data_IF_321442483547
#
_entry.id   IF_321442483547
#
_cell.length_a   1.000
_cell.length_b   1.000
_cell.length_c   1.000
_cell.angle_alpha   90.00
_cell.angle_beta   90.00
_cell.angle_gamma   90.00
#
_symmetry.space_group_name_H-M   'P 1'
#
loop_
_entity.id
_entity.type
_entity.pdbx_description
1 polymer ?
#
# COMPACT_ATOMS: atom_id res chain seq x y z
N UNK A 1 -18.14 0.85 -15.32
CA UNK A 1 -16.57 1.64 -14.03
C UNK A 1 -15.59 0.40 -14.37
N UNK A 2 -14.26 1.19 -14.65
CA UNK A 2 -13.15 0.25 -14.77
C UNK A 2 -12.24 0.42 -13.63
N UNK A 3 -11.05 -0.66 -13.56
CA UNK A 3 -10.34 -0.64 -12.35
C UNK A 3 -9.74 0.98 -12.26
N UNK A 4 -9.06 1.33 -13.45
CA UNK A 4 -8.69 2.94 -13.42
C UNK A 4 -9.12 3.67 -12.81
N UNK A 5 -10.44 4.08 -13.27
CA UNK A 5 -11.44 4.30 -12.94
C UNK A 5 -11.34 5.21 -11.20
N UNK A 6 -11.85 3.73 -10.33
CA UNK A 6 -11.54 3.74 -9.34
C UNK A 6 -10.28 4.13 -8.70
N UNK A 7 -8.94 3.43 -9.10
CA UNK A 7 -8.27 3.72 -8.61
C UNK A 7 -7.89 5.35 -8.86
N UNK A 8 -8.13 6.18 -9.48
CA UNK A 8 -7.96 7.58 -9.70
C UNK A 8 -8.48 8.32 -8.66
N UNK A 9 -9.67 7.27 -8.59
CA UNK A 9 -10.45 7.99 -7.72
C UNK A 9 -9.92 8.33 -6.11
N UNK A 10 -9.38 6.83 -5.93
CA UNK A 10 -8.85 6.82 -4.40
C UNK A 10 -7.20 7.39 -4.28
N UNK A 11 -6.68 7.33 -5.36
CA UNK A 11 -5.75 8.69 -5.26
C UNK A 11 -5.32 9.83 -5.49
N UNK A 12 -7.17 10.43 -5.93
CA UNK A 12 -7.46 11.63 -5.91
C UNK A 12 -7.65 11.91 -4.14
N UNK A 13 -7.95 10.97 -3.57
CA UNK A 13 -8.24 11.01 -1.84
C UNK A 13 -7.14 10.91 -1.12
N UNK A 14 -6.19 10.46 -1.59
CA UNK A 14 -5.00 9.93 -0.83
C UNK A 14 -4.27 11.13 -0.94
N UNK A 15 -4.10 12.12 -1.72
CA UNK A 15 -3.46 13.15 -2.37
C UNK A 15 -2.03 13.48 -1.47
N UNK A 16 -1.10 13.49 -1.35
CA UNK A 16 0.35 14.10 -0.31
C UNK A 16 0.92 15.08 -0.49
N UNK A 17 0.44 15.94 -1.71
CA UNK A 17 0.95 16.93 -2.22
C UNK A 17 1.13 18.25 -1.25
N UNK A 18 0.57 18.07 -0.14
CA UNK A 18 0.45 19.37 0.46
C UNK A 18 1.41 18.97 2.16
N UNK A 19 1.85 17.81 2.35
CA UNK A 19 2.62 17.26 3.30
C UNK A 19 3.85 17.75 3.06
N UNK A 20 4.63 18.52 4.23
CA UNK A 20 6.08 18.91 4.59
C UNK A 20 6.69 17.79 3.97
N UNK A 21 7.77 17.80 2.68
CA UNK A 21 8.17 17.05 2.59
C UNK A 21 9.33 16.03 3.57
N UNK A 22 8.78 14.89 3.68
CA UNK A 22 9.85 13.58 4.61
C UNK A 22 9.59 14.31 5.79
N UNK A 23 8.00 14.45 6.33
CA UNK A 23 7.51 14.41 7.68
C UNK A 23 7.08 12.70 7.75
N UNK A 24 8.02 12.43 8.45
CA UNK A 24 7.86 11.10 9.55
C UNK A 24 6.65 10.43 9.86
N UNK A 25 6.08 11.18 10.25
CA UNK A 25 4.44 11.26 10.63
C UNK A 25 3.70 10.43 9.82
N UNK A 26 3.94 10.69 8.80
CA UNK A 26 3.20 10.05 7.31
C UNK A 26 3.71 8.93 6.69
N UNK A 27 4.82 8.32 7.25
CA UNK A 27 5.09 6.83 6.79
C UNK A 27 4.58 6.12 7.27
N UNK A 28 2.96 6.04 7.50
CA UNK A 28 2.08 5.40 7.84
C UNK A 28 2.45 4.25 9.21
N UNK A 29 1.49 3.01 9.17
CA UNK A 29 1.73 1.82 10.62
C UNK A 29 1.83 0.91 10.23
N UNK A 30 2.68 0.46 10.75
CA UNK A 30 2.99 -1.32 10.65
C UNK A 30 2.18 -2.10 11.76
N UNK A 31 1.77 -2.95 11.43
CA UNK A 31 1.84 -4.00 12.68
C UNK A 31 2.30 -5.68 12.47
N UNK A 32 3.92 -5.51 13.11
CA UNK A 32 4.92 -6.58 12.58
C UNK A 32 4.67 -7.55 13.36
N UNK A 33 5.80 -8.45 12.83
CA UNK A 33 5.66 -10.05 12.78
C UNK A 33 5.70 -10.47 14.24
N UNK A 34 5.74 -9.90 15.04
CA UNK A 34 5.59 -10.52 16.64
C UNK A 34 4.12 -9.52 17.21
N UNK A 35 3.23 -8.90 16.04
CA UNK A 35 1.96 -8.48 16.66
C UNK A 35 2.10 -7.03 17.60
N UNK A 36 3.52 -6.36 17.46
CA UNK A 36 2.91 -4.70 17.86
C UNK A 36 3.05 -4.03 16.79
N UNK A 37 2.17 -2.84 17.07
CA UNK A 37 1.82 -1.61 16.08
C UNK A 37 3.30 -0.72 16.66
N UNK A 38 3.31 0.02 15.29
CA UNK A 38 3.76 1.29 15.20
C UNK A 38 3.59 2.06 14.06
N UNK A 39 3.62 3.45 14.37
CA UNK A 39 3.74 4.59 13.24
C UNK A 39 4.65 5.35 12.97
N UNK A 40 4.31 6.07 12.29
CA UNK A 40 5.64 7.19 11.80
C UNK A 40 6.74 6.42 11.72
N UNK A 41 7.43 7.43 12.55
CA UNK A 41 8.95 7.39 11.99
C UNK A 41 9.57 6.10 13.22
N UNK A 42 8.22 5.61 14.39
CA UNK A 42 8.53 4.38 15.34
C UNK A 42 8.28 3.09 14.60
N UNK A 43 7.90 3.10 13.05
CA UNK A 43 8.25 1.96 12.33
C UNK A 43 9.68 1.49 11.95
N UNK A 44 10.60 2.43 12.03
CA UNK A 44 11.45 2.10 11.64
C UNK A 44 12.25 1.65 12.94
N UNK A 45 13.62 0.58 12.98
CA UNK A 45 14.48 0.33 14.18
C UNK A 45 15.46 1.16 14.05
N UNK A 46 15.64 1.65 15.56
CA UNK A 46 16.02 2.68 15.52
C UNK A 46 17.94 2.68 15.57
N UNK A 47 18.96 3.56 15.08
CA UNK A 47 19.75 3.63 14.76
C UNK A 47 19.50 2.85 12.77
N UNK A 48 19.11 2.32 12.25
CA UNK A 48 18.90 1.71 11.03
C UNK A 48 17.69 2.34 9.75
N UNK A 49 17.74 2.36 9.01
CA UNK A 49 17.34 2.48 7.68
C UNK A 49 16.46 1.32 7.19
N UNK A 50 15.93 0.11 8.20
CA UNK A 50 14.73 -0.95 7.84
C UNK A 50 13.67 -0.85 8.83
N UNK A 51 12.71 -0.50 8.34
CA UNK A 51 11.11 -1.20 9.33
C UNK A 51 11.34 -2.31 10.27
N UNK A 52 10.25 -2.75 10.81
CA UNK A 52 10.41 -4.02 11.56
C UNK A 52 9.49 -4.77 10.53
N UNK A 53 9.57 -5.97 10.64
CA UNK A 53 9.09 -6.53 9.36
C UNK A 53 7.85 -6.71 9.86
N UNK A 54 7.15 -6.81 9.04
CA UNK A 54 5.36 -6.62 9.61
C UNK A 54 4.65 -7.54 8.35
N UNK A 55 3.64 -8.12 9.20
CA UNK A 55 2.32 -8.72 8.82
C UNK A 55 1.60 -7.74 7.88
N UNK A 56 1.52 -6.03 8.47
CA UNK A 56 0.32 -5.39 7.63
C UNK A 56 1.10 -4.12 8.16
N UNK A 57 1.16 -3.45 6.65
CA UNK A 57 1.33 -2.05 6.30
C UNK A 57 0.45 -0.99 5.78
N UNK A 58 -0.27 -0.13 6.40
CA UNK A 58 -1.16 0.79 5.88
C UNK A 58 -1.07 1.95 6.05
N UNK A 59 -1.18 3.22 5.26
CA UNK A 59 -0.99 4.50 4.92
C UNK A 59 -1.74 5.40 4.44
N UNK A 60 -2.40 6.44 4.81
CA UNK A 60 -3.88 6.87 4.43
C UNK A 60 -3.64 8.15 4.18
N UNK A 61 -4.09 9.36 3.49
CA UNK A 61 -3.78 10.28 3.04
C UNK A 61 -4.56 11.37 4.14
N UNK A 62 -4.56 12.91 3.66
CA UNK A 62 -5.48 13.52 4.16
C UNK A 62 -5.78 14.61 3.05
N UNK A 63 -7.37 14.35 2.77
CA UNK A 63 -8.00 15.41 2.46
C UNK A 63 -8.14 16.88 2.94
N UNK A 64 -6.93 17.55 1.93
CA UNK A 64 -6.78 18.52 2.09
C UNK A 64 -7.78 19.72 1.86
N UNK A 65 -9.23 19.40 1.31
CA UNK A 65 -10.19 19.88 1.24
C UNK A 65 -10.90 20.34 2.48
N UNK A 66 -11.20 18.67 3.18
CA UNK A 66 -11.94 18.26 4.06
C UNK A 66 -11.54 17.40 4.76
N UNK A 67 -10.58 18.03 5.41
CA UNK A 67 -9.39 17.16 6.61
C UNK A 67 -10.40 16.37 7.87
N UNK A 68 -11.42 17.06 8.34
CA UNK A 68 -12.27 16.61 8.76
C UNK A 68 -12.73 15.37 8.55
N UNK A 69 -12.79 14.60 7.35
CA UNK A 69 -13.42 13.91 6.18
C UNK A 69 -12.30 12.36 5.98
N UNK A 70 -11.23 12.77 6.18
CA UNK A 70 -9.81 11.79 5.99
C UNK A 70 -9.52 11.35 4.48
N UNK A 71 -8.60 10.45 4.22
CA UNK A 71 -8.57 10.87 2.70
C UNK A 71 -8.66 8.96 2.55
N UNK A 72 -7.78 8.72 1.05
CA UNK A 72 -7.69 7.68 0.66
C UNK A 72 -6.79 7.14 1.33
N UNK A 73 -6.88 5.16 1.42
CA UNK A 73 -6.07 4.49 2.51
C UNK A 73 -5.74 3.65 1.18
N UNK A 74 -4.91 2.95 2.28
CA UNK A 74 -4.06 1.49 1.01
C UNK A 74 -3.59 0.28 2.81
N UNK A 75 -4.06 -0.78 2.89
CA UNK A 75 -3.54 -1.50 3.00
C UNK A 75 -3.20 -3.16 2.64
N UNK A 76 -1.37 -3.21 2.72
CA UNK A 76 -0.79 -3.99 2.43
C UNK A 76 -0.61 -5.56 3.53
N UNK A 77 -0.96 -6.41 3.24
CA UNK A 77 -0.98 -7.51 3.60
C UNK A 77 0.29 -8.63 3.56
N UNK A 78 1.16 -9.36 4.68
CA UNK A 78 1.82 -10.22 4.52
C UNK A 78 1.75 -11.20 5.37
N UNK A 79 1.33 -12.51 4.87
CA UNK A 79 1.21 -13.45 5.76
C UNK A 79 2.12 -13.84 6.52
N UNK A 80 3.46 -13.92 6.08
CA UNK A 80 4.38 -14.89 6.77
C UNK A 80 5.82 -13.64 7.32
N UNK A 81 5.05 -12.08 6.65
CA UNK A 81 5.78 -10.78 7.19
C UNK A 81 6.71 -10.85 5.54
N UNK A 82 6.74 -9.29 5.64
CA UNK A 82 7.33 -8.47 4.78
C UNK A 82 8.36 -7.78 5.33
N UNK A 83 9.75 -7.11 4.52
CA UNK A 83 10.90 -6.88 5.72
C UNK A 83 11.41 -5.58 4.04
N UNK A 84 11.83 -4.56 4.43
CA UNK A 84 12.46 -3.86 3.48
C UNK A 84 13.83 -3.23 4.04
N UNK A 85 15.14 -2.90 3.46
CA UNK A 85 16.57 -2.11 4.30
C UNK A 85 16.67 -1.55 2.61
N UNK A 86 17.25 0.13 3.46
CA UNK A 86 17.62 1.07 2.34
C UNK A 86 19.44 1.15 2.45
N UNK A 87 19.98 0.94 1.64
CA UNK A 87 21.46 1.06 1.78
C UNK A 87 22.15 1.75 0.78
N UNK A 88 23.15 2.16 1.47
CA UNK A 88 24.14 3.10 0.42
C UNK A 88 25.28 2.12 0.11
N UNK A 89 25.72 0.77 0.03
CA UNK A 89 26.58 -0.70 -0.05
C UNK A 89 27.70 0.34 -1.12
N UNK A 90 26.86 0.59 -1.75
CA UNK A 90 28.23 0.91 -3.02
C UNK A 90 28.97 2.51 -2.55
N UNK A 91 28.92 3.03 -1.47
CA UNK A 91 29.65 4.61 -1.15
C UNK A 91 29.60 5.46 -1.99
N UNK A 92 28.61 5.24 -3.09
CA UNK A 92 28.64 6.30 -4.39
C UNK A 92 27.45 7.49 -4.04
N UNK A 93 26.76 7.41 -3.21
CA UNK A 93 25.81 8.73 -3.04
C UNK A 93 24.25 8.34 -2.96
N UNK A 94 24.21 7.13 -3.34
CA UNK A 94 23.09 6.72 -3.90
C UNK A 94 22.54 5.37 -3.14
N UNK A 95 21.61 5.08 -3.04
CA UNK A 95 20.67 3.93 -2.79
C UNK A 95 20.29 2.53 -2.94
N UNK A 96 20.67 1.65 -2.15
CA UNK A 96 19.96 -0.17 -2.59
C UNK A 96 18.63 0.07 -2.06
N UNK A 97 17.23 -0.22 -2.56
CA UNK A 97 16.43 -0.55 -1.79
C UNK A 97 16.03 -2.00 -1.81
N UNK A 98 16.12 -2.86 -0.74
CA UNK A 98 16.03 -4.37 -0.98
C UNK A 98 14.43 -4.44 -0.33
N UNK A 99 14.06 -5.87 -0.63
CA UNK A 99 12.81 -6.64 -0.19
C UNK A 99 12.83 -7.28 -0.14
N UNK A 100 12.02 -8.09 0.88
CA UNK A 100 11.62 -9.86 1.50
C UNK A 100 10.67 -10.54 1.33
N UNK A 101 10.11 -11.24 1.52
CA UNK A 101 9.16 -11.64 1.63
C UNK A 101 8.04 -11.27 0.98
N UNK A 102 6.41 -11.54 0.78
CA UNK A 102 5.39 -11.54 0.12
C UNK A 102 4.31 -10.42 -0.03
N UNK A 103 3.89 -9.77 -0.74
CA UNK A 103 2.65 -9.00 -0.13
C UNK A 103 1.71 -9.48 -0.99
N UNK A 104 0.81 -9.76 -0.02
CA UNK A 104 -0.22 -11.27 -0.13
C UNK A 104 -1.58 -10.23 -1.09
N UNK A 105 -1.68 -9.21 -0.61
CA UNK A 105 -3.12 -8.02 -0.67
C UNK A 105 -3.28 -7.04 -0.60
N UNK A 106 -3.35 -6.52 -1.46
CA UNK A 106 -3.28 -4.35 -1.68
C UNK A 106 -4.84 -4.31 -1.58
N UNK A 107 -5.25 -3.71 -0.66
CA UNK A 107 -6.70 -2.81 -0.12
C UNK A 107 -6.56 -1.34 -0.72
N UNK A 108 -7.36 -0.61 -1.02
CA UNK A 108 -7.63 0.61 -1.59
C UNK A 108 -8.77 0.83 -1.04
N UNK A 109 -9.56 2.01 -0.20
CA UNK A 109 -10.21 2.58 0.07
C UNK A 109 -10.54 3.78 0.56
N UNK A 110 -10.96 4.16 1.41
CA UNK A 110 -11.62 5.18 1.81
C UNK A 110 -10.98 5.19 3.32
N UNK A 111 -10.28 6.01 4.46
CA UNK A 111 -10.15 5.68 5.72
C UNK A 111 -12.07 5.96 6.99
N UNK A 112 -11.72 5.24 7.50
CA UNK A 112 -12.81 5.38 8.83
C UNK A 112 -13.11 7.11 8.78
N UNK A 113 -14.23 7.26 9.34
CA UNK A 113 -14.94 8.89 9.02
C UNK A 113 -14.14 9.46 11.07
N UNK A 114 -13.02 8.73 11.62
CA UNK A 114 -13.00 9.10 13.27
C UNK A 114 -11.15 9.54 13.24
N UNK A 115 -11.27 8.71 11.87
CA UNK A 115 -9.68 8.66 11.88
C UNK A 115 -9.07 9.56 11.00
N UNK A 116 -8.42 11.08 11.40
CA UNK A 116 -7.95 12.22 10.22
C UNK A 116 -6.50 12.05 10.76
N UNK A 117 -5.79 11.25 11.45
CA UNK A 117 -4.08 11.29 11.53
C UNK A 117 -3.31 11.40 10.23
N UNK A 118 -1.88 11.40 10.11
CA UNK A 118 -1.29 10.99 9.48
C UNK A 118 -0.89 10.19 9.37
N UNK A 119 -1.01 9.04 10.17
CA UNK A 119 -0.95 7.54 9.76
C UNK A 119 -2.43 6.66 10.48
N UNK A 120 -2.50 5.71 9.75
CA UNK A 120 -3.86 5.28 10.81
C UNK A 120 -3.58 4.29 11.82
N UNK A 121 -4.47 4.91 12.68
CA UNK A 121 -4.16 4.53 14.04
C UNK A 121 -4.42 2.78 14.48
N UNK A 122 -3.90 2.52 15.46
CA UNK A 122 -3.91 1.03 15.75
C UNK A 122 -5.61 0.49 16.15
N UNK A 123 -6.43 0.95 16.33
CA UNK A 123 -7.87 0.41 16.27
C UNK A 123 -8.54 0.65 14.50
N UNK A 124 -8.03 1.90 13.55
CA UNK A 124 -8.53 1.44 12.62
C UNK A 124 -7.88 1.40 11.57
N UNK A 125 -6.39 0.11 11.97
CA UNK A 125 -5.22 -0.15 11.19
C UNK A 125 -5.59 -0.30 9.82
N UNK A 126 -6.38 -1.76 10.02
CA UNK A 126 -6.93 -2.64 8.83
C UNK A 126 -8.38 -2.01 8.28
N UNK A 127 -9.09 -0.92 8.87
CA UNK A 127 -10.65 -0.69 9.09
C UNK A 127 -10.61 0.40 7.65
N UNK A 128 -11.89 0.22 7.04
CA UNK A 128 -11.99 1.21 6.49
C UNK A 128 -13.72 1.96 6.20
N UNK A 129 -13.72 3.03 6.13
CA UNK A 129 -14.92 3.77 5.80
C UNK A 129 -15.71 2.86 4.90
N UNK A 130 -17.25 2.33 6.08
CA UNK A 130 -18.53 0.73 5.80
C UNK A 130 -18.59 1.30 4.59
N UNK A 131 -19.58 2.48 4.04
CA UNK A 131 -20.53 3.08 2.87
C UNK A 131 -19.67 3.56 2.03
N UNK A 132 -18.17 3.79 1.93
CA UNK A 132 -17.17 4.32 0.62
C UNK A 132 -16.84 2.76 -0.10
N UNK A 133 -16.68 3.00 -1.05
CA UNK A 133 -15.69 2.10 -2.34
C UNK A 133 -14.78 1.51 -1.37
N UNK A 134 -14.14 0.29 -1.89
CA UNK A 134 -13.21 -0.64 -1.93
C UNK A 134 -13.07 -1.61 -2.68
N UNK A 135 -11.44 -1.44 -3.11
CA UNK A 135 -10.66 -2.16 -4.30
C UNK A 135 -9.93 -3.33 -3.09
N UNK A 136 -9.87 -4.49 -3.68
CA UNK A 136 -9.31 -5.75 -2.81
C UNK A 136 -8.42 -6.61 -4.09
N UNK A 137 -7.08 -6.10 -4.09
CA UNK A 137 -6.22 -7.20 -5.11
C UNK A 137 -5.98 -8.57 -3.39
N UNK A 138 -6.34 -9.92 -4.23
CA UNK A 138 -5.67 -10.92 -3.57
C UNK A 138 -4.59 -11.71 -4.56
N UNK A 139 -3.44 -12.03 -4.05
CA UNK A 139 -2.80 -12.70 -4.75
C UNK A 139 -1.77 -11.83 -5.57
N UNK A 140 -1.54 -10.40 -4.98
CA UNK A 140 -0.67 -9.46 -5.66
C UNK A 140 0.90 -9.89 -5.91
N UNK A 141 1.22 -10.57 -5.16
CA UNK A 141 2.76 -11.14 -4.62
C UNK A 141 2.93 -11.85 -6.34
N UNK A 142 1.83 -12.89 -6.81
CA UNK A 142 1.74 -13.45 -8.57
C UNK A 142 1.99 -12.14 -8.98
N UNK A 143 1.20 -11.38 -9.11
CA UNK A 143 1.29 -10.72 -10.34
C UNK A 143 2.35 -9.56 -10.00
N UNK A 144 3.15 -9.28 -9.29
CA UNK A 144 4.35 -8.58 -8.65
C UNK A 144 5.73 -9.42 -9.29
N UNK A 145 5.26 -10.52 -9.17
CA UNK A 145 6.31 -11.56 -9.53
C UNK A 145 6.70 -11.80 -11.02
N UNK A 146 5.23 -12.10 -11.41
CA UNK A 146 5.02 -11.76 -13.21
C UNK A 146 5.81 -10.71 -14.19
N UNK A 147 5.24 -9.78 -13.07
CA UNK A 147 5.44 -8.47 -13.88
C UNK A 147 7.15 -8.07 -13.76
N UNK A 148 7.71 -8.77 -12.58
CA UNK A 148 9.49 -8.51 -12.20
C UNK A 148 10.39 -9.40 -13.53
N UNK A 149 9.29 -10.58 -13.53
CA UNK A 149 10.10 -11.36 -14.51
C UNK A 149 10.05 -11.16 -15.63
N UNK A 150 9.21 -10.46 -16.24
CA UNK A 150 8.75 -10.60 -17.89
C UNK A 150 8.67 -9.15 -18.26
N UNK A 151 8.95 -7.77 -17.33
CA UNK A 151 9.00 -6.66 -18.07
C UNK A 151 10.64 -6.20 -17.54
N UNK A 152 11.25 -6.78 -16.27
CA UNK A 152 12.22 -6.56 -15.78
C UNK A 152 13.53 -7.44 -16.09
N UNK A 153 13.27 -9.00 -16.63
CA UNK A 153 14.03 -10.23 -16.17
C UNK A 153 14.36 -10.49 -14.84
N UNK A 154 14.15 -10.08 -13.66
CA UNK A 154 14.60 -10.03 -12.82
C UNK A 154 13.18 -12.01 -12.30
N UNK A 155 14.15 -12.34 -11.06
CA UNK A 155 13.51 -13.70 -10.70
C UNK A 155 11.84 -13.19 -10.01
N UNK A 156 11.57 -12.16 -9.18
CA UNK A 156 10.62 -11.80 -8.70
C UNK A 156 10.55 -10.13 -8.25
N UNK A 157 9.35 -9.85 -7.61
CA UNK A 157 9.02 -8.33 -6.88
C UNK A 157 10.31 -8.20 -6.09
N UNK A 158 11.47 -9.10 -5.46
CA UNK A 158 12.18 -8.59 -4.41
C UNK A 158 13.68 -8.57 -4.99
N UNK A 159 14.03 -9.00 -6.41
CA UNK A 159 15.00 -9.02 -7.27
C UNK A 159 15.21 -7.51 -6.85
N UNK A 160 16.91 -7.21 -6.81
CA UNK A 160 17.01 -5.51 -7.74
C UNK A 160 17.07 -5.45 -8.82
N UNK A 161 16.41 -4.46 -9.19
CA UNK A 161 16.18 -3.98 -10.50
C UNK A 161 17.45 -2.57 -10.46
N UNK A 162 17.88 -2.64 -11.46
CA UNK A 162 18.81 -0.90 -11.61
C UNK A 162 17.42 0.02 -12.22
N UNK A 163 17.75 0.85 -11.48
CA UNK A 163 17.57 1.82 -11.30
C UNK A 163 17.40 2.92 -12.67
N UNK A 164 16.94 2.75 -14.15
CA UNK A 164 16.47 3.13 -15.29
C UNK A 164 15.76 2.85 -16.07
N UNK A 165 15.51 3.58 -17.30
CA UNK A 165 14.64 3.28 -18.57
C UNK A 165 13.14 3.14 -17.98
N UNK A 166 12.07 2.23 -18.19
CA UNK A 166 10.65 2.21 -17.79
C UNK A 166 10.73 2.55 -16.17
N UNK A 167 11.74 1.63 -15.32
CA UNK A 167 12.20 1.21 -14.02
C UNK A 167 11.96 2.86 -13.06
N UNK A 168 12.88 3.42 -13.72
CA UNK A 168 12.88 4.87 -12.88
C UNK A 168 11.98 5.73 -13.26
N UNK A 169 10.74 5.70 -14.21
CA UNK A 169 9.84 6.11 -14.21
C UNK A 169 8.62 5.74 -13.43
N UNK A 170 8.76 4.61 -12.69
CA UNK A 170 8.00 4.29 -11.84
C UNK A 170 8.28 4.37 -10.49
N UNK A 171 9.83 4.69 -10.22
CA UNK A 171 10.37 4.76 -8.45
C UNK A 171 10.06 6.57 -8.10
N UNK A 172 9.47 6.07 -7.27
CA UNK A 172 9.36 7.75 -6.81
C UNK A 172 10.53 8.05 -6.12
N UNK A 173 11.48 9.89 -6.59
CA UNK A 173 12.80 10.06 -6.35
C UNK A 173 13.52 9.00 -6.74
N UNK A 174 13.15 8.30 -8.05
CA UNK A 174 14.39 7.37 -8.74
C UNK A 174 15.66 7.80 -8.90
N UNK A 175 16.19 9.49 -8.62
CA UNK A 175 17.53 9.94 -8.17
C UNK A 175 18.51 9.38 -7.47
N UNK A 176 17.70 9.23 -6.20
CA UNK A 176 18.35 8.70 -5.42
C UNK A 176 19.08 7.52 -4.79
N UNK A 177 18.74 6.17 -6.09
CA UNK A 177 18.77 5.01 -5.88
C UNK A 177 19.05 4.76 -7.24
N UNK A 178 19.92 3.50 -7.31
CA UNK A 178 21.06 2.94 -8.49
C UNK A 178 20.03 1.52 -8.50
N UNK A 179 19.87 0.98 -7.32
CA UNK A 179 18.72 -0.53 -7.74
C UNK A 179 17.35 -0.29 -6.31
N UNK A 180 16.34 -0.70 -6.67
CA UNK A 180 15.24 -0.98 -6.25
C UNK A 180 14.47 -2.25 -6.70
N UNK A 181 13.65 -2.97 -5.78
CA UNK A 181 13.23 -3.95 -6.39
C UNK A 181 11.85 -3.56 -6.49
N UNK A 182 10.70 -4.18 -7.18
CA UNK A 182 9.59 -3.66 -7.88
C UNK A 182 8.39 -3.28 -6.21
N UNK A 183 8.63 -4.57 -5.54
CA UNK A 183 8.05 -4.19 -4.19
C UNK A 183 8.21 -3.01 -3.43
N UNK A 184 9.63 -2.35 -3.55
CA UNK A 184 10.30 -1.47 -3.13
C UNK A 184 9.15 -0.01 -3.58
N UNK A 185 9.69 -0.16 -5.34
CA UNK A 185 8.96 0.69 -6.09
C UNK A 185 7.37 0.76 -5.70
N UNK A 186 6.96 -0.16 -5.23
CA UNK A 186 5.84 0.02 -4.65
C UNK A 186 4.99 0.78 -3.59
N UNK A 187 5.67 0.46 -2.39
CA UNK A 187 5.92 0.23 -1.21
C UNK A 187 5.93 2.37 -1.10
N UNK A 188 7.10 2.94 -1.63
CA UNK A 188 7.18 3.66 -1.52
C UNK A 188 6.29 4.61 -2.20
N UNK A 189 5.82 4.51 -3.87
CA UNK A 189 5.06 5.26 -4.28
C UNK A 189 3.58 5.47 -3.48
N UNK A 190 2.89 4.13 -2.76
CA UNK A 190 1.74 3.93 -2.24
C UNK A 190 2.41 4.91 -1.13
N UNK A 191 3.53 5.53 -0.53
CA UNK A 191 3.69 6.49 0.32
C UNK A 191 4.08 7.73 0.79
N UNK A 192 4.44 7.75 -0.55
CA UNK A 192 4.34 8.82 -1.11
C UNK A 192 3.86 10.27 -2.35
N UNK A 193 3.48 9.23 -3.01
CA UNK A 193 2.29 9.83 -4.36
C UNK A 193 2.97 10.53 -4.89
N UNK A 194 4.18 10.44 -5.40
CA UNK A 194 5.12 11.52 -6.50
C UNK A 194 4.74 11.05 -8.06
N UNK A 195 4.41 10.23 -8.56
CA UNK A 195 4.59 9.74 -9.74
C UNK A 195 2.96 9.90 -10.29
N UNK A 196 2.87 9.95 -11.69
CA UNK A 196 1.81 10.39 -13.18
C UNK A 196 0.93 8.90 -12.68
N UNK A 197 2.01 7.34 -12.41
CA UNK A 197 1.42 6.29 -12.64
C UNK A 197 2.05 6.00 -11.79
N UNK A 198 0.66 5.24 -10.60
CA UNK A 198 1.52 4.67 -9.40
C UNK A 198 2.14 3.02 -9.71
N UNK A 199 3.23 2.43 -8.91
CA UNK A 199 4.04 1.58 -9.18
C UNK A 199 2.81 0.05 -9.45
N UNK A 200 1.93 0.55 -8.55
CA UNK A 200 0.77 -0.58 -8.42
C UNK A 200 0.37 -0.78 -9.35
N UNK A 201 -0.18 0.30 -10.29
CA UNK A 201 -1.12 0.67 -11.36
C UNK A 201 -0.29 -0.10 -12.17
N UNK A 202 0.87 -0.12 -12.94
CA UNK A 202 1.34 -0.41 -14.01
C UNK A 202 2.01 -2.23 -13.48
N UNK A 203 1.43 -2.62 -12.12
CA UNK A 203 2.04 -4.19 -11.57
C UNK A 203 0.57 -4.71 -12.67
N UNK A 204 -0.52 -3.88 -11.68
CA UNK A 204 -1.81 -4.40 -11.76
C UNK A 204 -2.04 -4.88 -13.80
N UNK A 205 -1.63 -3.63 -14.13
CA UNK A 205 -2.10 -3.60 -15.61
C UNK A 205 -1.22 -4.54 -16.72
N UNK A 206 0.27 -4.67 -16.52
CA UNK A 206 1.04 -5.19 -16.80
C UNK A 206 0.92 -6.90 -17.06
N UNK A 207 0.18 -7.20 -15.57
CA UNK A 207 -0.20 -8.49 -15.31
C UNK A 207 -1.57 -8.83 -16.04
N UNK A 208 -2.77 -7.78 -15.86
CA UNK A 208 -3.61 -8.00 -16.64
C UNK A 208 -3.36 -8.24 -18.37
N UNK A 209 -2.47 -7.35 -18.38
CA UNK A 209 -2.55 -7.38 -20.26
C UNK A 209 -2.15 -8.84 -20.78
N UNK A 210 -0.99 -9.71 -20.00
CA UNK A 210 -0.80 -11.34 -19.81
C UNK A 210 -2.36 -11.60 -20.03
N UNK A 211 -2.83 -11.26 -19.36
CA UNK A 211 -4.50 -12.50 -19.71
C UNK A 211 -5.42 -12.41 -20.15
N UNK A 212 -4.85 -11.01 -21.18
CA UNK A 212 -5.83 -10.74 -22.22
C UNK A 212 -6.61 -9.53 -22.08
N UNK A 213 -6.83 -8.62 -20.73
CA UNK A 213 -7.25 -7.39 -20.38
C UNK A 213 -6.52 -6.56 -19.96
N UNK A 214 -7.00 -5.58 -19.40
CA UNK A 214 -6.07 -4.05 -18.79
C UNK A 214 -6.92 -3.38 -17.65
N UNK A 215 -6.17 -2.33 -16.59
CA UNK A 215 -7.16 -1.85 -15.61
C UNK A 215 -8.28 -0.83 -16.31
N UNK A 216 -8.22 -0.75 -17.51
CA UNK A 216 -9.29 0.10 -18.50
C UNK A 216 -10.41 -0.37 -18.97
N UNK A 217 -10.38 -1.97 -18.69
CA UNK A 217 -11.56 -3.04 -18.84
C UNK A 217 -12.57 -2.91 -17.71
N UNK A 218 -13.81 -3.28 -18.51
CA UNK A 218 -14.84 -3.49 -16.82
C UNK A 218 -14.39 -4.64 -15.44
N UNK A 219 -14.75 -4.47 -15.10
CA UNK A 219 -14.54 -5.59 -13.85
C UNK A 219 -15.37 -6.98 -14.35
N UNK A 220 -16.41 -7.40 -14.73
CA UNK A 220 -16.47 -8.03 -15.37
C UNK A 220 -15.69 -9.13 -16.37
N UNK A 221 -15.22 -7.95 -17.08
CA UNK A 221 -13.76 -8.64 -18.32
C UNK A 221 -12.64 -9.00 -17.20
N UNK A 222 -12.05 -8.20 -16.51
CA UNK A 222 -11.00 -8.49 -15.49
C UNK A 222 -11.20 -9.74 -14.90
N UNK A 223 -12.39 -10.34 -14.20
CA UNK A 223 -12.69 -11.17 -13.66
C UNK A 223 -12.83 -12.71 -14.58
N UNK A 224 -13.15 -12.40 -15.77
CA UNK A 224 -13.08 -13.45 -16.46
C UNK A 224 -11.57 -13.94 -17.06
N UNK A 225 -10.73 -12.84 -17.06
CA UNK A 225 -9.30 -12.94 -17.37
C UNK A 225 -8.42 -13.41 -16.70
N UNK A 226 -8.61 -13.30 -14.94
CA UNK A 226 -8.15 -13.53 -13.93
C UNK A 226 -8.73 -15.00 -13.54
N UNK A 227 -9.79 -15.57 -14.31
CA UNK A 227 -10.35 -16.79 -13.33
C UNK A 227 -8.67 -17.73 -13.47
N UNK A 228 -8.91 -18.66 -12.21
CA UNK A 228 -7.95 -19.51 -12.13
C UNK A 228 -6.18 -18.97 -12.30
N UNK A 229 -6.23 -17.80 -11.81
CA UNK A 229 -4.99 -17.16 -12.09
C UNK A 229 -4.11 -17.06 -10.95
N UNK A 230 -4.87 -17.05 -9.60
CA UNK A 230 -3.98 -17.43 -8.57
C UNK A 230 -3.94 -16.12 -7.70
N UNK A 231 -4.95 -14.53 -8.85
CA UNK A 231 -5.17 -13.51 -8.70
C UNK A 231 -6.18 -12.86 -8.71
N UNK A 232 -7.04 -12.44 -7.92
CA UNK A 232 -8.35 -11.69 -7.95
C UNK A 232 -8.39 -10.32 -7.60
N UNK A 233 -9.10 -9.43 -8.17
CA UNK A 233 -9.55 -8.17 -8.35
C UNK A 233 -10.49 -7.46 -7.69
N UNK A 234 -11.21 -7.67 -6.74
CA UNK A 234 -12.50 -7.41 -6.13
C UNK A 234 -12.82 -5.74 -6.05
N UNK A 235 -14.06 -5.23 -6.65
CA UNK A 235 -14.58 -3.99 -6.38
C UNK A 235 -15.68 -4.18 -5.25
N UNK A 236 -15.96 -3.82 -4.20
CA UNK A 236 -17.32 -3.44 -3.32
C UNK A 236 -18.13 -1.81 -3.35
N UNK A 237 -18.79 -2.31 -3.57
CA UNK A 237 -19.29 -0.50 -3.81
C UNK A 237 -19.66 -0.07 -2.44
N UNK A 238 -19.39 -0.87 -1.58
CA UNK A 238 -19.51 -0.28 0.05
C UNK A 238 -18.41 -1.02 0.11
N UNK A 239 -17.84 -0.79 1.36
CA UNK A 239 -16.63 -1.19 1.63
C UNK A 239 -17.24 -2.60 2.91
N UNK A 240 -18.23 -2.48 3.50
CA UNK A 240 -19.24 -3.24 4.56
C UNK A 240 -19.91 -4.85 4.03
N UNK A 241 -19.51 -4.79 2.71
CA UNK A 241 -19.67 -5.80 1.67
C UNK A 241 -18.47 -6.74 1.54
N UNK A 242 -17.30 -6.38 1.78
CA UNK A 242 -15.99 -6.86 2.16
C UNK A 242 -15.64 -8.29 2.96
N UNK A 243 -15.81 -9.37 2.57
CA UNK A 243 -15.54 -10.21 3.91
C UNK A 243 -13.88 -9.94 4.37
N UNK A 244 -13.38 -10.32 5.15
CA UNK A 244 -11.84 -10.26 5.59
C UNK A 244 -11.34 -9.22 5.38
N UNK A 245 -12.24 -8.18 5.71
CA UNK A 245 -12.13 -6.53 5.87
C UNK A 245 -12.60 -6.29 7.02
N UNK A 246 -11.83 -5.76 8.27
CA UNK A 246 -12.78 -4.39 9.55
C UNK A 246 -13.25 -3.46 8.53
N UNK A 247 -14.60 -3.70 9.08
CA UNK A 247 -15.20 -2.24 8.84
C UNK A 247 -15.72 -1.78 9.94
N UNK A 248 -15.44 -0.30 10.50
CA UNK A 248 -15.47 0.70 11.33
C UNK A 248 -16.77 0.54 11.06
N UNK A 249 -17.83 -0.23 12.06
CA UNK A 249 -18.68 0.50 12.32
C UNK A 249 -18.44 1.72 13.28
N UNK A 250 -20.12 2.83 12.79
CA UNK A 250 -19.84 3.82 13.14
C UNK A 250 -19.83 3.77 15.17
N UNK A 251 -19.07 4.22 15.32
CA UNK A 251 -18.98 4.14 16.94
C UNK A 251 -19.62 4.96 17.16
N UNK A 252 -21.18 3.97 17.63
CA UNK A 252 -21.96 4.55 18.58
C UNK A 252 -20.97 4.87 19.95
N UNK A 253 -20.49 5.91 20.56
CA UNK A 253 -19.87 6.04 22.03
C UNK A 253 -20.16 5.16 22.99
N UNK A 254 -19.41 4.02 23.49
CA UNK A 254 -19.48 3.81 24.48
C UNK A 254 -18.94 4.54 25.72
N UNK A 255 -19.85 5.11 26.19
CA UNK A 255 -19.30 5.59 27.14
C UNK A 255 -19.09 4.66 28.35
N UNK A 256 -17.57 5.01 29.34
CA UNK A 256 -17.83 4.04 30.57
C UNK A 256 -17.73 2.85 30.79
N UNK A 257 -16.66 2.00 31.52
CA UNK A 257 -16.35 1.70 32.90
C UNK A 257 -15.15 1.43 33.01
N UNK A 258 -15.27 2.03 34.70
CA UNK A 258 -13.87 2.21 35.43
C UNK A 258 -13.06 1.29 35.56
N UNK A 259 -12.20 0.76 36.39
CA UNK A 259 -11.51 0.07 37.28
C UNK A 259 -10.14 -0.32 36.65
N UNK A 260 -9.17 -0.29 36.86
CA UNK A 260 -8.76 -0.13 38.31
C UNK A 260 -7.44 0.89 38.81
N UNK A 261 -8.01 1.58 39.92
CA UNK A 261 -6.80 2.59 41.08
C UNK A 261 -5.42 1.59 41.80
N UNK A 262 -4.68 2.21 41.86
CA UNK A 262 -3.47 2.17 43.04
C UNK A 262 -4.19 1.11 43.96
N UNK A 263 -2.99 0.15 43.98
CA UNK A 263 -2.64 -0.13 45.57
C UNK A 263 -0.85 -0.01 45.66
#
# INVERSE_FOLDING_TARGET
>A
MSLQTDVTTWRNNFDQTNINTNNPAYLGSIKDTSGVYHTGAASYQAGTNSPYPFTIYAGQGVNHTTPAAGGGKYVLTSTNGFNWTTTDSNGNGKYEFNTSGALNTLTLGTTPATDHGAAPASSTLTSFLSSAPLIKVTGFNVAVDYVAQHEFGVANGNSAIAVTGTFASLLSNAALFDSSSLNAAIIYDLTFDSTSTQAFEYVLDKYLESKGSDITDTYAHIQTALAGSGVSINYYAQASSASGVTTAAVAQAETSHELLHAA
#
